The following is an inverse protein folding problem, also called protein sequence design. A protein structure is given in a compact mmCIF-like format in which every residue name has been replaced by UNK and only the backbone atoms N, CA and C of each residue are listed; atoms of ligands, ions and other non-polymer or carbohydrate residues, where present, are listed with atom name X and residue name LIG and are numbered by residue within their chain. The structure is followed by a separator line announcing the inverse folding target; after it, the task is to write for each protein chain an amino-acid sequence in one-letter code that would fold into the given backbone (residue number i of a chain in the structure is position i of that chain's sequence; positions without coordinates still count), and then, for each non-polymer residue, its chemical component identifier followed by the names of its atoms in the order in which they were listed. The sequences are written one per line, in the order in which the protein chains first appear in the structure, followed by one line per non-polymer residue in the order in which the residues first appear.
data_IF_291392225562
#
_entry.id   IF_291392225562
#
_cell.length_a   1.000
_cell.length_b   1.000
_cell.length_c   1.000
_cell.angle_alpha   90.00
_cell.angle_beta   90.00
_cell.angle_gamma   90.00
#
_symmetry.space_group_name_H-M   'P 1'
#
loop_
_entity.id
_entity.type
_entity.pdbx_description
1 polymer ?
#
# COMPACT_ATOMS: atom_id res chain seq x y z
N UNK A 1 29.88 -2.95 1.41
CA UNK A 1 28.68 -4.10 2.39
C UNK A 1 28.13 -3.14 2.83
N UNK A 2 26.53 -2.97 2.40
CA UNK A 2 25.40 -2.16 3.41
C UNK A 2 25.05 -3.27 4.65
N UNK A 3 25.07 -2.97 5.44
CA UNK A 3 24.74 -4.36 6.38
C UNK A 3 23.72 -3.26 7.38
N UNK A 4 22.57 -3.27 6.79
CA UNK A 4 21.39 -2.47 7.72
C UNK A 4 21.40 -3.06 9.09
N UNK A 5 20.60 -4.13 8.87
CA UNK A 5 20.40 -5.00 10.18
C UNK A 5 21.26 -4.91 11.51
N UNK A 6 22.66 -4.76 11.42
CA UNK A 6 23.67 -3.86 12.25
C UNK A 6 22.71 -3.08 13.26
N UNK A 7 22.20 -1.95 12.84
CA UNK A 7 21.04 -0.99 13.70
C UNK A 7 19.77 -1.72 14.14
N UNK A 8 19.77 -2.66 14.09
CA UNK A 8 17.78 -3.14 14.42
C UNK A 8 17.69 -3.56 15.48
N UNK A 9 18.79 -3.41 16.72
CA UNK A 9 18.48 -3.01 18.06
C UNK A 9 18.02 -1.07 18.11
N UNK A 10 18.71 -0.53 17.40
CA UNK A 10 18.41 0.75 17.28
C UNK A 10 17.62 1.77 16.68
N UNK A 11 16.81 0.92 16.40
CA UNK A 11 15.52 1.52 15.09
C UNK A 11 14.77 2.68 15.74
N UNK A 12 14.44 2.99 16.86
CA UNK A 12 13.95 4.02 17.24
C UNK A 12 14.34 5.73 16.97
N UNK A 13 15.94 5.34 17.02
CA UNK A 13 16.71 6.37 16.41
C UNK A 13 16.16 6.43 14.92
N UNK A 14 15.64 6.02 14.11
CA UNK A 14 15.12 6.17 12.92
C UNK A 14 13.64 7.09 12.76
N UNK A 15 13.13 6.51 14.06
CA UNK A 15 12.02 7.79 14.04
C UNK A 15 11.70 9.00 13.35
N UNK A 16 10.38 9.55 12.36
CA UNK A 16 11.43 10.60 12.15
C UNK A 16 9.98 11.82 12.72
N UNK A 17 11.07 12.52 13.21
CA UNK A 17 10.50 13.74 13.53
C UNK A 17 9.91 14.86 13.12
N UNK A 18 9.08 15.93 13.99
CA UNK A 18 8.28 16.58 13.47
C UNK A 18 9.29 17.78 12.45
N UNK A 19 10.00 18.43 12.45
CA UNK A 19 10.61 19.32 12.26
C UNK A 19 12.30 18.40 11.44
N UNK A 20 11.95 17.60 10.80
CA UNK A 20 13.49 17.20 9.98
C UNK A 20 12.62 17.34 8.77
N UNK A 21 13.68 18.10 7.58
CA UNK A 21 13.18 17.94 6.65
C UNK A 21 12.81 16.75 5.58
N UNK A 22 12.20 16.91 5.01
CA UNK A 22 11.57 15.77 4.13
C UNK A 22 12.32 14.73 3.55
N UNK A 23 13.14 15.08 2.95
CA UNK A 23 13.90 13.82 2.72
C UNK A 23 15.20 12.96 3.56
N UNK A 24 15.12 13.99 4.97
CA UNK A 24 15.50 13.00 5.97
C UNK A 24 14.59 11.71 6.19
N UNK A 25 13.27 12.51 6.34
CA UNK A 25 12.46 11.55 6.75
C UNK A 25 12.57 10.34 5.72
N UNK A 26 12.08 10.50 4.16
CA UNK A 26 12.17 9.53 3.62
C UNK A 26 13.05 8.53 3.73
N UNK A 27 14.34 9.47 3.81
CA UNK A 27 15.58 8.23 4.27
C UNK A 27 15.27 7.29 5.65
N UNK A 28 15.00 7.92 6.76
CA UNK A 28 15.00 7.14 8.09
C UNK A 28 13.47 6.47 7.54
N UNK A 29 12.81 6.41 6.72
CA UNK A 29 11.71 5.44 6.41
C UNK A 29 12.42 4.16 5.49
N UNK A 30 13.43 4.58 5.05
CA UNK A 30 13.86 3.70 3.69
C UNK A 30 14.87 2.71 5.00
N UNK A 31 15.49 3.21 5.87
CA UNK A 31 15.89 2.28 7.34
C UNK A 31 15.01 1.92 7.97
N UNK A 32 13.95 2.45 8.58
CA UNK A 32 13.44 1.30 9.22
C UNK A 32 12.63 -0.09 8.49
N UNK A 33 12.64 -0.01 7.30
CA UNK A 33 12.11 -1.25 6.76
C UNK A 33 13.40 -1.96 6.35
N UNK A 34 14.84 -1.38 5.77
CA UNK A 34 15.73 -2.28 5.87
C UNK A 34 16.29 -2.93 7.46
N UNK A 35 15.91 -2.45 8.52
CA UNK A 35 16.32 -3.18 9.77
C UNK A 35 15.26 -3.89 10.17
N UNK A 36 13.73 -3.72 9.83
CA UNK A 36 12.63 -4.32 10.41
C UNK A 36 13.25 -5.99 10.50
N UNK A 37 12.73 -6.89 11.50
CA UNK A 37 12.69 -8.45 11.59
C UNK A 37 12.09 -8.43 12.69
N UNK A 38 11.68 -9.75 12.93
CA UNK A 38 10.62 -10.49 13.53
C UNK A 38 10.27 -10.33 15.27
N UNK A 39 11.66 -9.46 15.44
CA UNK A 39 11.59 -8.57 16.81
C UNK A 39 11.26 -6.84 17.22
N UNK A 40 11.20 -6.75 15.75
CA UNK A 40 10.73 -5.00 15.76
C UNK A 40 9.74 -4.66 14.98
N UNK A 41 9.62 -5.53 13.94
CA UNK A 41 8.29 -5.22 13.15
C UNK A 41 7.25 -4.59 13.77
N UNK A 42 6.57 -5.11 14.36
CA UNK A 42 5.25 -4.56 15.19
C UNK A 42 5.33 -3.36 15.60
N UNK A 43 6.41 -3.08 16.08
CA UNK A 43 6.58 -1.61 16.46
C UNK A 43 6.79 -0.70 15.65
N UNK A 44 7.78 -1.16 14.41
CA UNK A 44 8.15 -0.12 13.43
C UNK A 44 7.03 0.17 12.27
N UNK A 45 6.13 -1.01 12.20
CA UNK A 45 4.80 -0.99 11.07
C UNK A 45 3.46 -0.03 11.74
N UNK A 46 3.83 -0.43 13.20
CA UNK A 46 2.78 0.67 14.28
C UNK A 46 2.74 2.35 14.18
N UNK A 47 4.46 2.59 14.27
CA UNK A 47 4.83 4.44 13.98
C UNK A 47 4.57 4.24 12.34
N UNK A 48 4.80 3.70 11.52
CA UNK A 48 4.61 3.89 9.96
C UNK A 48 3.21 4.13 9.55
N UNK A 49 2.11 3.26 10.15
CA UNK A 49 0.48 3.47 10.31
C UNK A 49 0.27 5.14 10.94
N UNK A 50 0.92 5.44 11.94
CA UNK A 50 0.44 6.57 12.43
C UNK A 50 0.96 7.95 11.17
N UNK A 51 1.85 7.25 10.43
CA UNK A 51 2.66 8.62 9.60
C UNK A 51 1.85 8.74 8.15
N UNK A 52 1.30 7.43 7.88
CA UNK A 52 -0.01 7.02 6.71
C UNK A 52 -0.99 7.80 7.37
N UNK A 53 -1.49 8.07 8.22
CA UNK A 53 -2.22 8.76 8.68
C UNK A 53 -2.43 11.03 8.66
N UNK A 54 -0.83 10.99 8.74
CA UNK A 54 -0.62 12.88 8.76
C UNK A 54 -0.88 13.25 7.31
N UNK A 55 -0.73 14.45 7.30
CA UNK A 55 -1.01 15.19 6.28
C UNK A 55 -0.15 15.25 5.74
N UNK A 56 1.33 14.72 5.50
CA UNK A 56 2.83 15.15 4.45
C UNK A 56 2.54 13.83 3.56
N UNK A 57 2.20 14.06 2.46
CA UNK A 57 1.12 13.09 1.19
C UNK A 57 2.68 12.42 0.78
N UNK A 58 3.92 12.57 0.73
CA UNK A 58 5.48 11.62 0.43
C UNK A 58 5.27 11.01 1.10
N UNK A 59 5.76 11.15 2.50
CA UNK A 59 5.78 10.89 4.00
C UNK A 59 4.53 9.65 4.10
N UNK A 60 3.53 9.74 4.05
CA UNK A 60 2.34 8.84 4.18
C UNK A 60 2.14 7.52 2.82
N UNK A 61 2.49 7.86 1.45
CA UNK A 61 2.73 7.02 0.80
C UNK A 61 3.98 6.04 0.95
N UNK A 62 5.04 6.69 1.06
CA UNK A 62 6.04 6.06 1.46
C UNK A 62 6.43 4.94 3.08
N UNK A 63 5.43 5.54 4.04
CA UNK A 63 5.11 4.58 5.11
C UNK A 63 4.52 3.61 5.00
N UNK A 64 3.30 3.74 3.64
CA UNK A 64 2.07 2.93 3.42
C UNK A 64 2.94 1.29 2.70
N UNK A 65 3.93 1.66 1.67
CA UNK A 65 4.44 1.01 0.92
C UNK A 65 6.25 0.21 1.55
N UNK A 66 6.59 0.74 2.53
CA UNK A 66 7.10 0.05 3.70
C UNK A 66 6.45 -0.81 4.72
N UNK A 67 5.24 -0.33 5.03
CA UNK A 67 4.44 -1.47 5.86
C UNK A 67 4.06 -2.84 5.14
N UNK A 68 3.50 -3.12 3.83
CA UNK A 68 3.71 -3.48 2.71
C UNK A 68 4.82 -4.40 2.18
N UNK A 69 6.32 -3.82 2.33
CA UNK A 69 7.36 -4.79 2.15
C UNK A 69 7.61 -5.64 3.29
N UNK A 70 7.52 -4.88 4.58
CA UNK A 70 7.68 -5.19 5.95
C UNK A 70 6.57 -6.65 5.97
N UNK A 71 5.55 -6.20 5.76
CA UNK A 71 4.55 -7.08 6.02
C UNK A 71 4.66 -8.17 5.29
N UNK A 72 4.44 -8.28 3.95
CA UNK A 72 4.63 -8.90 3.42
C UNK A 72 5.96 -10.20 3.35
N UNK A 73 6.74 -10.01 4.34
CA UNK A 73 7.76 -10.80 4.51
C UNK A 73 7.63 -11.20 5.91
N UNK A 74 6.16 -11.35 6.47
CA UNK A 74 6.03 -11.90 8.07
C UNK A 74 5.01 -13.09 7.70
N UNK A 75 5.10 -13.88 8.93
CA UNK A 75 4.01 -15.06 8.73
C UNK A 75 2.99 -14.54 9.29
N UNK A 76 2.41 -13.36 9.81
CA UNK A 76 0.99 -13.74 10.30
C UNK A 76 0.45 -12.82 8.93
N UNK A 77 -0.28 -13.30 8.17
CA UNK A 77 -1.00 -12.98 6.86
C UNK A 77 -2.79 -12.28 7.77
N UNK A 78 -3.43 -12.71 8.68
CA UNK A 78 -4.44 -12.07 9.03
C UNK A 78 -4.19 -10.41 9.51
N UNK A 79 -2.83 -10.30 10.25
CA UNK A 79 -3.26 -9.40 10.42
C UNK A 79 -2.59 -7.93 9.72
N UNK A 80 -2.20 -8.57 8.78
CA UNK A 80 -1.70 -7.98 6.95
C UNK A 80 -3.07 -7.46 6.37
N UNK A 81 -3.87 -8.34 5.92
CA UNK A 81 -5.28 -7.99 5.54
C UNK A 81 -5.85 -7.18 6.29
N UNK A 82 -6.47 -7.19 7.78
CA UNK A 82 -7.09 -6.44 8.26
C UNK A 82 -6.04 -4.61 8.20
N UNK A 83 -4.52 -4.35 8.16
CA UNK A 83 -3.86 -3.07 8.06
C UNK A 83 -4.65 -2.77 6.52
N UNK A 84 -4.41 -3.48 5.75
CA UNK A 84 -4.14 -3.12 4.35
C UNK A 84 -5.88 -2.64 4.22
N UNK A 85 -6.86 -3.21 4.64
CA UNK A 85 -7.97 -3.14 4.59
C UNK A 85 -8.70 -1.58 5.44
N UNK A 86 -7.76 -1.30 6.98
CA UNK A 86 -8.19 -0.06 7.35
C UNK A 86 -7.66 0.87 6.24
N UNK A 87 -6.39 0.74 5.67
CA UNK A 87 -5.87 1.77 4.83
C UNK A 87 -6.68 2.34 3.90
N UNK A 88 -7.71 0.99 3.18
CA UNK A 88 -8.71 1.30 2.00
C UNK A 88 -9.73 2.53 2.48
N UNK A 89 -9.75 2.28 4.13
CA UNK A 89 -11.17 2.58 5.13
C UNK A 89 -11.28 4.62 4.76
N UNK A 90 -9.38 4.62 4.68
CA UNK A 90 -9.66 5.85 5.22
C UNK A 90 -10.11 6.85 4.28
N UNK A 91 -10.22 6.42 3.30
CA UNK A 91 -11.03 6.80 1.79
C UNK A 91 -9.99 8.38 1.71
N UNK A 92 -8.59 8.33 1.33
CA UNK A 92 -7.74 9.32 1.08
C UNK A 92 -7.52 8.52 -0.41
N UNK A 93 -7.46 9.41 -1.65
CA UNK A 93 -6.67 9.37 -2.96
C UNK A 93 -5.64 8.45 -2.82
N UNK A 94 -5.18 9.61 -2.60
CA UNK A 94 -3.40 8.89 -2.48
C UNK A 94 -2.93 7.58 -1.51
N UNK A 95 -3.43 7.44 -0.10
CA UNK A 95 -4.02 5.84 0.64
C UNK A 95 -4.16 4.89 -0.22
N UNK A 96 -5.61 5.07 -0.76
CA UNK A 96 -6.30 3.74 -1.28
C UNK A 96 -5.45 3.68 -2.60
N UNK A 97 -4.38 4.54 -3.07
CA UNK A 97 -3.98 4.46 -4.33
C UNK A 97 -2.55 3.21 -4.20
N UNK A 98 -1.72 3.84 -3.36
CA UNK A 98 -1.13 2.87 -2.40
C UNK A 98 -1.52 1.59 -1.90
N UNK A 99 -2.58 1.56 -1.37
CA UNK A 99 -3.17 0.44 -0.87
C UNK A 99 -3.43 -0.72 -1.45
N UNK A 100 -4.06 -0.44 -2.66
CA UNK A 100 -4.57 -0.86 -3.92
C UNK A 100 -3.38 -1.72 -4.40
N UNK A 101 -2.28 -1.45 -4.68
CA UNK A 101 -0.95 -1.93 -4.98
C UNK A 101 -0.73 -3.15 -4.46
N UNK A 102 -0.51 -2.53 -2.96
CA UNK A 102 -0.63 -3.67 -1.48
C UNK A 102 -1.47 -4.75 -1.58
N UNK A 103 -3.04 -4.58 -1.81
CA UNK A 103 -3.82 -5.58 -1.59
C UNK A 103 -3.57 -6.80 -3.49
N UNK A 104 -3.53 -5.64 -4.30
CA UNK A 104 -3.21 -6.55 -5.02
C UNK A 104 -1.86 -7.49 -5.38
N UNK A 105 -0.41 -7.09 -4.75
CA UNK A 105 0.49 -7.88 -4.65
C UNK A 105 0.02 -9.43 -3.45
N UNK A 106 -0.48 -8.80 -2.24
CA UNK A 106 -1.04 -9.89 -0.89
C UNK A 106 -1.83 -10.75 -1.92
N UNK A 107 -2.97 -10.87 -2.88
CA UNK A 107 -3.60 -11.47 -3.47
C UNK A 107 -2.82 -12.40 -4.18
N UNK A 108 -1.89 -11.71 -4.86
CA UNK A 108 -1.03 -12.75 -5.98
C UNK A 108 -0.02 -13.60 -5.01
N UNK A 109 0.45 -12.96 -3.62
CA UNK A 109 0.98 -14.48 -2.65
C UNK A 109 0.09 -15.22 -1.84
N UNK A 110 -1.22 -14.44 -1.56
CA UNK A 110 -2.06 -15.43 -0.95
C UNK A 110 -3.75 -15.10 -1.27
N UNK A 111 -3.66 -15.95 -2.33
CA UNK A 111 -5.78 -15.92 -2.81
C UNK A 111 -6.49 -16.36 -1.79
N UNK A 112 -6.36 -17.25 -1.06
CA UNK A 112 -6.92 -17.74 0.00
C UNK A 112 -8.04 -16.07 0.52
N UNK A 113 -7.15 -15.02 0.97
CA UNK A 113 -7.48 -14.03 1.56
C UNK A 113 -8.71 -12.93 0.23
N UNK A 114 -8.70 -13.87 -1.04
CA UNK A 114 -9.80 -12.82 -2.09
C UNK A 114 -10.78 -12.51 -1.55
N UNK A 115 -12.22 -13.26 -0.31
CA UNK A 115 -13.18 -12.73 0.11
C UNK A 115 -13.08 -11.46 0.53
N UNK A 116 -12.40 -11.62 1.73
CA UNK A 116 -11.99 -10.39 2.38
C UNK A 116 -11.56 -8.87 1.83
N UNK A 117 -10.96 -8.97 0.83
CA UNK A 117 -9.71 -8.07 -0.20
C UNK A 117 -11.19 -7.32 -0.72
N UNK A 118 -11.89 -8.27 -2.18
CA UNK A 118 -12.79 -8.07 -2.82
C UNK A 118 -14.23 -7.14 -2.24
N UNK A 119 -14.77 -7.62 -1.28
CA UNK A 119 -15.55 -6.87 -0.60
C UNK A 119 -15.03 -5.39 -0.28
N UNK A 120 -14.02 -5.24 0.40
CA UNK A 120 -13.68 -3.69 0.78
C UNK A 120 -13.38 -3.02 -0.75
N UNK A 121 -12.55 -3.69 -2.05
CA UNK A 121 -12.05 -2.95 -2.85
C UNK A 121 -13.73 -2.98 -3.78
N UNK A 122 -14.41 -3.28 -4.10
CA UNK A 122 -15.49 -3.18 -4.73
C UNK A 122 -16.41 -2.22 -4.43
N UNK A 123 -16.28 -1.48 -2.80
CA UNK A 123 -16.64 -0.24 -2.69
C UNK A 123 -16.03 0.99 -3.03
N UNK A 124 -14.77 0.80 -3.67
CA UNK A 124 -13.75 1.62 -3.99
C UNK A 124 -14.46 2.70 -5.07
N UNK A 125 -14.83 3.60 -5.19
CA UNK A 125 -14.77 5.00 -6.13
C UNK A 125 -13.95 4.57 -7.14
N UNK A 126 -14.09 3.96 -8.53
CA UNK A 126 -12.51 4.38 -9.65
C UNK A 126 -13.05 5.89 -9.83
N UNK A 127 -13.98 6.52 -9.84
CA UNK A 127 -13.53 7.70 -10.33
C UNK A 127 -12.56 8.77 -10.13
N UNK A 128 -12.52 8.44 -8.37
CA UNK A 128 -11.16 8.82 -7.69
C UNK A 128 -9.34 9.03 -7.95
N UNK A 129 -9.47 7.38 -8.66
CA UNK A 129 -8.52 6.73 -8.57
C UNK A 129 -7.78 7.17 -10.05
N UNK A 130 -7.03 8.36 -10.08
CA UNK A 130 -6.40 8.78 -10.75
C UNK A 130 -5.09 8.18 -11.02
N UNK A 131 -4.42 7.50 -10.13
CA UNK A 131 -2.86 6.62 -10.34
C UNK A 131 -2.49 5.51 -11.15
N UNK A 132 -1.98 5.88 -12.42
CA UNK A 132 -1.63 4.40 -13.24
C UNK A 132 -1.46 3.46 -12.64
N UNK A 133 -0.66 3.03 -11.70
CA UNK A 133 -0.19 1.76 -10.92
C UNK A 133 -1.37 1.50 -10.50
N UNK A 134 -2.27 1.73 -9.48
CA UNK A 134 -3.21 1.77 -8.64
C UNK A 134 -4.71 1.57 -9.23
N UNK A 135 -5.05 2.16 -10.47
CA UNK A 135 -5.99 1.40 -11.99
C UNK A 135 -5.49 0.18 -12.47
N UNK A 136 -4.55 -0.08 -12.67
CA UNK A 136 -3.90 -1.37 -13.20
C UNK A 136 -3.88 -1.99 -12.30
N UNK A 137 -3.55 -2.35 -10.74
CA UNK A 137 -4.02 -3.37 -9.82
C UNK A 137 -5.76 -2.98 -10.05
N UNK A 138 -6.62 -2.70 -9.22
CA UNK A 138 -7.84 -2.57 -9.51
C UNK A 138 -8.65 -3.25 -10.47
N UNK A 139 -8.07 -3.05 -11.90
CA UNK A 139 -8.48 -3.74 -13.23
C UNK A 139 -7.93 -5.30 -13.13
N UNK A 140 -6.14 -5.26 -13.05
CA UNK A 140 -6.08 -6.62 -12.47
C UNK A 140 -7.24 -7.29 -11.41
N UNK A 141 -7.18 -7.22 -10.49
CA UNK A 141 -8.43 -7.35 -9.41
C UNK A 141 -9.92 -7.47 -9.84
N UNK A 142 -10.10 -6.77 -10.40
CA UNK A 142 -11.75 -7.34 -11.11
C UNK A 142 -11.52 -7.81 -12.01
N UNK A 143 -10.43 -8.09 -12.75
CA UNK A 143 -10.77 -9.46 -13.70
C UNK A 143 -10.26 -10.63 -13.29
N UNK A 144 -9.63 -10.95 -12.57
CA UNK A 144 -9.04 -12.12 -11.74
C UNK A 144 -10.38 -12.74 -10.73
N UNK A 145 -10.88 -11.61 -10.43
CA UNK A 145 -12.12 -12.19 -9.36
C UNK A 145 -13.42 -11.97 -9.68
N UNK A 146 -13.64 -11.59 -11.27
CA UNK A 146 -15.00 -10.99 -12.34
C UNK A 146 -15.88 -11.86 -11.36
N UNK A 147 -15.96 -12.86 -10.88
CA UNK A 147 -16.79 -14.11 -10.76
C UNK A 147 -17.58 -13.64 -9.02
N UNK A 148 -16.94 -13.40 -8.16
CA UNK A 148 -17.05 -12.69 -7.27
C UNK A 148 -17.45 -11.49 -7.13
N UNK A 149 -17.52 -10.74 -8.09
CA UNK A 149 -17.55 -8.98 -7.99
C UNK A 149 -18.61 -8.72 -9.03
N UNK A 150 -19.72 -9.18 -9.01
CA UNK A 150 -21.22 -8.45 -9.24
C UNK A 150 -20.88 -7.38 -10.57
N UNK A 151 -20.40 -5.96 -9.72
CA UNK A 151 -20.67 -5.00 -10.42
C UNK A 151 -19.24 -4.67 -11.38
N UNK A 152 -18.15 -6.08 -11.55
CA UNK A 152 -17.26 -5.64 -12.08
C UNK A 152 -17.16 -5.04 -13.90
N UNK A 153 -17.87 -6.03 -14.20
CA UNK A 153 -18.50 -5.24 -15.30
C UNK A 153 -18.57 -3.41 -16.28
N UNK A 154 -19.50 -3.18 -14.98
CA UNK A 154 -19.68 -1.55 -15.19
C UNK A 154 -18.69 -0.73 -14.83
N UNK A 155 -17.73 -1.55 -14.17
CA UNK A 155 -16.15 -0.65 -13.17
C UNK A 155 -15.25 -0.24 -14.67
N UNK A 156 -15.39 -1.39 -14.97
CA UNK A 156 -14.09 -1.66 -15.99
C UNK A 156 -15.03 -1.25 -17.37
N UNK A 157 -16.41 -0.98 -18.10
CA UNK A 157 -16.50 -0.41 -18.89
C UNK A 157 -16.65 1.47 -18.60
N UNK A 158 -16.75 1.58 -17.17
CA UNK A 158 -16.23 2.65 -17.47
C UNK A 158 -15.01 3.28 -17.76
N UNK A 159 -13.91 2.10 -16.67
CA UNK A 159 -12.60 2.49 -17.40
C UNK A 159 -12.37 2.78 -19.30
N UNK A 160 -12.79 2.16 -19.90
CA UNK A 160 -12.85 1.70 -21.38
C UNK A 160 -13.06 2.93 -22.20
N UNK A 161 -14.43 3.67 -21.79
CA UNK A 161 -14.75 4.59 -22.10
C UNK A 161 -14.19 6.06 -21.61
N UNK A 162 -12.85 6.03 -21.00
CA UNK A 162 -12.19 7.26 -20.50
C UNK A 162 -10.63 6.50 -21.05
N UNK A 163 -10.54 5.60 -22.08
CA UNK A 163 -9.33 5.36 -22.36
C UNK A 163 -8.77 6.29 -22.61
N UNK A 164 -9.16 7.31 -23.64
CA UNK A 164 -8.18 8.16 -24.18
C UNK A 164 -7.71 9.42 -23.34
N UNK A 165 -7.83 9.39 -21.90
CA UNK A 165 -7.88 10.19 -20.82
C UNK A 165 -6.35 9.71 -20.63
N UNK A 166 -6.19 8.12 -20.40
CA UNK A 166 -5.33 7.27 -19.69
C UNK A 166 -4.29 7.61 -20.07
N UNK A 167 -3.26 7.91 -18.55
CA UNK A 167 -1.46 7.46 -18.95
C UNK A 167 -0.81 6.48 -18.77
N UNK A 168 0.17 6.35 -19.56
CA UNK A 168 0.90 4.96 -19.75
C UNK A 168 1.71 4.58 -17.90
N UNK A 169 1.56 3.71 -16.82
CA UNK A 169 2.47 3.69 -15.68
C UNK A 169 3.75 3.36 -15.70
N UNK A 170 4.25 3.23 -17.41
CA UNK A 170 5.79 2.70 -17.64
C UNK A 170 6.58 4.09 -18.59
N UNK A 171 5.70 5.62 -18.30
CA UNK A 171 6.20 6.62 -18.92
C UNK A 171 7.28 7.69 -18.02
N UNK A 172 7.11 7.32 -16.91
CA UNK A 172 7.68 7.90 -15.64
C UNK A 172 8.34 7.19 -14.81
N UNK A 173 9.93 6.48 -15.68
CA UNK A 173 10.86 6.31 -15.02
C UNK A 173 11.91 6.80 -15.88
#
# INVERSE_FOLDING_TARGET
MRAPYVFSSDYKHFYCQYNKPSYVKLLKLEMLTAVANESNSYEIVTELCEYAAKVDIPIARESIRAVGKIELQQYDVNAIVDRLLQFLEMEKDYVTAEALVLVKDLLRKYPQWSHDCIAVVGNISSKNLQEPKAKAALIWMLGEYSQDMQDAPYVLESLVENWDEEHSAEDID
#
